data_IF_885902063368
#
_entry.id   IF_885902063368
#
_cell.length_a   1.000
_cell.length_b   1.000
_cell.length_c   1.000
_cell.angle_alpha   90.00
_cell.angle_beta   90.00
_cell.angle_gamma   90.00
#
_symmetry.space_group_name_H-M   'P 1'
#
loop_
_entity.id
_entity.type
_entity.pdbx_description
1 polymer ?
#
# COMPACT_ATOMS: atom_id res chain seq x y z
N UNK A 1 -25.38 39.19 -8.94
CA UNK A 1 -24.28 38.74 -8.26
C UNK A 1 -24.82 37.33 -7.67
N UNK A 2 -26.00 37.15 -7.14
CA UNK A 2 -26.24 35.69 -6.95
C UNK A 2 -26.33 34.38 -7.56
N UNK A 3 -26.75 34.54 -9.43
CA UNK A 3 -26.05 33.53 -10.19
C UNK A 3 -24.55 33.41 -9.80
N UNK A 4 -23.53 33.95 -9.75
CA UNK A 4 -22.27 34.23 -9.49
C UNK A 4 -21.85 32.99 -8.64
N UNK A 5 -22.61 33.43 -7.22
CA UNK A 5 -22.04 32.48 -6.22
C UNK A 5 -22.55 31.37 -5.94
N UNK A 6 -23.74 30.84 -6.89
CA UNK A 6 -24.55 29.89 -7.11
C UNK A 6 -23.93 28.95 -7.79
N UNK A 7 -22.81 29.64 -8.98
CA UNK A 7 -22.18 28.86 -9.95
C UNK A 7 -21.02 28.45 -8.81
N UNK A 8 -19.84 29.29 -8.07
CA UNK A 8 -18.93 28.86 -7.54
C UNK A 8 -19.69 27.78 -6.50
N UNK A 9 -20.49 28.13 -5.97
CA UNK A 9 -21.19 27.17 -5.08
C UNK A 9 -20.63 25.51 -5.68
N UNK A 10 -21.65 25.37 -6.97
CA UNK A 10 -21.61 24.39 -7.83
C UNK A 10 -20.29 23.41 -7.79
N UNK A 11 -19.31 24.49 -8.60
CA UNK A 11 -18.25 23.82 -8.83
C UNK A 11 -16.90 23.99 -7.75
N UNK A 12 -17.26 24.09 -6.28
CA UNK A 12 -16.92 23.91 -5.02
C UNK A 12 -17.83 22.73 -4.74
N UNK A 13 -18.80 22.32 -5.29
CA UNK A 13 -19.13 20.93 -4.42
C UNK A 13 -18.52 19.39 -5.79
N UNK A 14 -18.42 19.99 -7.02
CA UNK A 14 -17.76 19.24 -8.06
C UNK A 14 -16.39 19.09 -7.95
N UNK A 15 -15.70 19.87 -7.25
CA UNK A 15 -14.25 19.72 -6.86
C UNK A 15 -13.80 18.99 -5.74
N UNK A 16 -14.83 19.42 -4.90
CA UNK A 16 -14.72 18.56 -3.63
C UNK A 16 -15.19 16.78 -3.56
N UNK A 17 -16.20 16.49 -4.86
CA UNK A 17 -16.12 15.59 -4.84
C UNK A 17 -15.13 14.54 -5.77
N UNK A 18 -14.46 15.29 -6.24
CA UNK A 18 -13.07 14.76 -7.29
C UNK A 18 -11.96 14.29 -6.17
N UNK A 19 -12.53 14.33 -4.59
CA UNK A 19 -11.64 13.46 -3.90
C UNK A 19 -12.35 12.50 -3.41
N UNK A 20 -12.36 11.77 -4.74
CA UNK A 20 -12.69 9.83 -4.37
C UNK A 20 -11.72 9.20 -4.89
N UNK A 21 -10.86 8.52 -3.39
CA UNK A 21 -9.46 8.35 -3.95
C UNK A 21 -9.07 7.28 -4.57
N UNK A 22 -10.24 6.41 -4.97
CA UNK A 22 -9.64 5.23 -5.78
C UNK A 22 -9.71 5.66 -7.53
N UNK A 23 -10.63 6.91 -7.23
CA UNK A 23 -10.54 7.14 -9.49
C UNK A 23 -10.00 8.49 -9.65
N UNK A 24 -9.09 9.40 -8.43
CA UNK A 24 -8.24 10.57 -8.71
C UNK A 24 -7.23 10.12 -9.46
N UNK A 25 -6.44 9.01 -9.31
CA UNK A 25 -5.12 9.09 -9.75
C UNK A 25 -4.90 8.69 -10.93
N UNK A 26 -4.45 10.12 -12.20
CA UNK A 26 -4.11 9.97 -13.20
C UNK A 26 -2.67 9.18 -13.35
N UNK A 27 -2.89 8.37 -14.17
CA UNK A 27 -1.28 7.56 -14.36
C UNK A 27 -0.53 8.56 -14.88
N UNK A 28 -0.24 9.53 -15.51
CA UNK A 28 0.89 10.62 -15.66
C UNK A 28 1.07 11.51 -14.58
N UNK A 29 -0.08 11.11 -13.44
CA UNK A 29 0.95 12.00 -12.39
C UNK A 29 1.69 11.37 -11.52
N UNK A 30 1.23 9.75 -11.54
CA UNK A 30 2.12 9.10 -10.92
C UNK A 30 3.33 8.72 -11.56
N UNK A 31 3.25 8.52 -12.69
CA UNK A 31 4.69 8.62 -13.67
C UNK A 31 5.96 9.82 -13.30
N UNK A 32 4.88 11.34 -12.88
CA UNK A 32 5.60 12.41 -12.53
C UNK A 32 6.04 12.31 -11.30
N UNK A 33 4.99 12.11 -10.37
CA UNK A 33 5.32 11.66 -8.54
C UNK A 33 6.62 10.81 -8.65
N UNK A 34 6.52 9.48 -9.21
CA UNK A 34 8.01 8.88 -9.26
C UNK A 34 9.09 9.37 -9.95
N UNK A 35 8.93 10.45 -10.55
CA UNK A 35 9.83 10.60 -11.22
C UNK A 35 10.48 11.84 -10.38
N UNK A 36 9.75 12.10 -9.67
CA UNK A 36 10.40 13.52 -8.61
C UNK A 36 11.02 12.54 -7.47
N UNK A 37 10.85 11.24 -6.85
CA UNK A 37 11.16 10.54 -5.71
C UNK A 37 11.96 10.16 -6.32
N UNK A 38 12.21 9.23 -7.74
CA UNK A 38 13.90 9.00 -8.43
C UNK A 38 14.67 10.12 -8.70
N UNK A 39 14.40 10.98 -8.82
CA UNK A 39 15.38 12.57 -8.99
C UNK A 39 15.83 12.55 -8.03
N UNK A 40 15.41 12.88 -6.75
CA UNK A 40 15.33 13.12 -5.26
C UNK A 40 16.27 11.95 -4.81
N UNK A 41 16.04 10.70 -4.53
CA UNK A 41 17.24 9.32 -4.41
C UNK A 41 18.33 9.83 -4.85
N UNK A 42 18.58 9.41 -6.26
CA UNK A 42 19.73 10.46 -7.85
C UNK A 42 20.53 11.57 -6.83
N UNK A 43 19.57 12.81 -6.47
CA UNK A 43 20.44 13.88 -5.96
C UNK A 43 21.12 13.49 -4.37
N UNK A 44 20.57 12.66 -3.82
CA UNK A 44 20.77 12.86 -2.08
C UNK A 44 20.83 10.83 -2.23
N UNK A 45 22.13 10.55 -2.51
CA UNK A 45 22.62 9.19 -2.45
C UNK A 45 22.97 9.08 -1.10
N UNK A 46 23.50 10.13 0.27
CA UNK A 46 24.15 9.80 1.11
C UNK A 46 22.86 9.30 2.33
N UNK A 47 21.29 10.20 2.52
CA UNK A 47 20.19 9.69 3.45
C UNK A 47 19.87 8.34 2.71
N UNK A 48 19.58 8.29 1.32
CA UNK A 48 19.14 6.56 0.88
C UNK A 48 19.73 5.45 1.61
N UNK A 49 21.13 6.04 0.90
CA UNK A 49 22.07 4.63 1.57
C UNK A 49 21.78 4.28 2.59
N UNK A 50 21.70 5.35 3.75
CA UNK A 50 21.73 5.20 5.38
C UNK A 50 20.56 4.29 5.73
N UNK A 51 19.57 4.50 5.19
CA UNK A 51 17.90 4.06 5.21
C UNK A 51 17.98 2.44 4.12
N UNK A 52 19.03 2.41 3.48
CA UNK A 52 18.90 1.51 3.00
C UNK A 52 20.24 0.51 3.85
N UNK A 53 21.02 0.83 4.37
CA UNK A 53 21.94 -0.02 5.34
C UNK A 53 20.95 -0.55 6.43
N UNK A 54 20.74 0.46 7.18
CA UNK A 54 19.47 -0.29 8.28
C UNK A 54 18.24 -0.93 7.75
N UNK A 55 17.72 -0.63 6.99
CA UNK A 55 17.05 -2.43 6.31
C UNK A 55 17.78 -3.28 6.38
N UNK A 56 18.73 -3.07 5.84
CA UNK A 56 19.65 -4.31 5.73
C UNK A 56 19.92 -4.82 7.16
N UNK A 57 20.38 -4.16 8.36
CA UNK A 57 20.35 -4.48 9.86
C UNK A 57 18.84 -4.81 10.34
N UNK A 58 18.41 -4.64 9.70
CA UNK A 58 16.39 -4.72 10.04
C UNK A 58 16.28 -6.51 9.99
N UNK A 59 16.58 -6.34 8.47
CA UNK A 59 16.67 -8.07 7.84
C UNK A 59 17.43 -9.16 8.70
N UNK A 60 19.01 -8.43 8.82
CA UNK A 60 19.57 -9.48 9.89
C UNK A 60 18.79 -9.63 11.15
N UNK A 61 18.57 -8.85 11.80
CA UNK A 61 17.50 -8.48 13.08
C UNK A 61 16.30 -9.42 13.02
N UNK A 62 15.71 -9.67 12.24
CA UNK A 62 14.83 -10.59 11.39
C UNK A 62 15.25 -11.88 11.48
N UNK A 63 15.89 -12.12 10.69
CA UNK A 63 16.40 -13.76 10.15
C UNK A 63 17.03 -14.23 11.25
N UNK A 64 17.74 -13.46 12.14
CA UNK A 64 18.37 -14.07 13.61
C UNK A 64 17.12 -14.11 14.33
N UNK A 65 16.10 -13.84 14.50
CA UNK A 65 15.02 -13.93 15.47
C UNK A 65 14.98 -12.71 16.68
N UNK A 66 15.98 -11.35 16.55
CA UNK A 66 16.00 -10.28 17.57
C UNK A 66 15.11 -9.50 17.67
N UNK A 67 14.09 -9.36 16.07
CA UNK A 67 13.86 -8.52 15.65
C UNK A 67 12.31 -8.12 16.31
N UNK A 68 11.74 -7.19 17.36
CA UNK A 68 10.70 -7.09 17.78
C UNK A 68 9.33 -6.30 16.94
N UNK A 69 9.72 -5.96 15.65
CA UNK A 69 8.93 -5.22 14.96
C UNK A 69 7.45 -6.14 14.81
N UNK A 70 6.50 -5.48 14.44
CA UNK A 70 5.06 -6.21 14.56
C UNK A 70 3.99 -5.15 14.21
N UNK A 71 3.00 -5.51 13.50
CA UNK A 71 2.26 -4.66 12.81
C UNK A 71 1.27 -4.03 13.78
N UNK A 72 0.62 -3.23 13.47
CA UNK A 72 -0.62 -2.57 14.46
C UNK A 72 -1.66 -3.63 14.69
N UNK A 73 -2.03 -3.29 15.99
CA UNK A 73 -2.78 -4.30 16.54
C UNK A 73 -4.40 -4.18 15.78
N UNK A 74 -4.57 -3.31 14.97
CA UNK A 74 -5.97 -3.11 14.62
C UNK A 74 -5.40 -3.13 13.33
N UNK A 75 -4.29 -3.84 12.63
CA UNK A 75 -4.44 -4.31 11.50
C UNK A 75 -5.02 -5.74 11.26
N UNK A 76 -6.27 -5.47 10.42
CA UNK A 76 -6.77 -6.61 9.79
C UNK A 76 -6.24 -7.65 9.22
N UNK A 77 -5.36 -6.64 8.25
CA UNK A 77 -4.15 -8.21 7.53
C UNK A 77 -3.49 -9.11 8.03
N UNK A 78 -3.53 -8.60 9.09
CA UNK A 78 -1.98 -9.63 9.68
C UNK A 78 -2.47 -10.38 11.09
N UNK A 79 -3.86 -10.16 11.07
CA UNK A 79 -4.72 -10.91 12.45
C UNK A 79 -4.63 -12.72 12.49
N UNK A 80 -4.47 -12.91 11.59
CA UNK A 80 -4.19 -14.82 11.71
C UNK A 80 -2.93 -14.91 12.18
N UNK A 81 -3.19 -15.88 12.93
CA UNK A 81 -2.12 -16.60 13.88
C UNK A 81 -0.42 -16.87 13.66
N UNK A 82 -0.64 -17.57 11.71
CA UNK A 82 0.25 -18.05 11.40
C UNK A 82 1.14 -16.98 10.81
N UNK A 83 1.07 -15.51 11.14
CA UNK A 83 2.05 -14.45 11.22
C UNK A 83 2.98 -14.24 12.34
N UNK A 84 2.44 -15.20 13.49
CA UNK A 84 3.28 -15.49 14.37
C UNK A 84 3.68 -16.20 15.05
N UNK A 85 3.22 -17.63 14.04
CA UNK A 85 3.73 -19.07 14.50
C UNK A 85 4.61 -19.44 13.31
N UNK A 86 4.34 -19.13 12.15
CA UNK A 86 5.02 -19.53 11.20
C UNK A 86 6.47 -18.76 11.13
N UNK A 87 8.03 -18.91 10.64
CA UNK A 87 8.44 -18.03 10.70
C UNK A 87 8.58 -17.59 9.42
N UNK A 88 8.17 -18.07 7.91
CA UNK A 88 8.29 -17.36 6.86
C UNK A 88 7.63 -16.62 6.62
N UNK A 89 6.13 -16.93 6.78
CA UNK A 89 4.50 -15.01 7.29
C UNK A 89 5.46 -14.63 8.33
N UNK A 90 6.06 -14.79 9.11
CA UNK A 90 6.84 -13.90 10.02
C UNK A 90 7.82 -13.13 9.55
N UNK A 91 8.80 -13.55 8.84
CA UNK A 91 9.84 -12.54 8.44
C UNK A 91 9.45 -12.13 7.29
N UNK A 92 8.39 -12.10 6.74
CA UNK A 92 7.85 -12.02 5.29
C UNK A 92 7.19 -10.49 5.70
N UNK A 93 6.21 -10.61 6.68
CA UNK A 93 5.91 -9.22 7.58
C UNK A 93 6.45 -8.41 8.07
N UNK A 94 7.80 -8.99 9.07
CA UNK A 94 8.59 -7.88 9.54
C UNK A 94 9.69 -7.10 8.40
N UNK A 95 10.05 -7.83 7.32
CA UNK A 95 10.57 -7.34 6.08
C UNK A 95 9.82 -6.17 5.60
N UNK A 96 8.33 -6.80 5.48
CA UNK A 96 7.73 -5.61 4.52
C UNK A 96 7.88 -4.43 5.68
N UNK A 97 7.26 -4.45 6.75
CA UNK A 97 7.13 -3.68 8.30
C UNK A 97 8.57 -2.44 8.03
N UNK A 98 9.80 -3.39 7.97
CA UNK A 98 10.92 -2.60 7.94
C UNK A 98 11.28 -1.92 6.76
N UNK A 99 10.90 -2.36 5.48
CA UNK A 99 10.84 -1.67 4.23
C UNK A 99 10.48 -0.43 4.38
N UNK A 100 8.84 -0.33 4.92
CA UNK A 100 8.18 0.75 5.15
C UNK A 100 8.49 2.05 6.05
N UNK A 101 9.27 1.38 6.99
CA UNK A 101 10.17 1.93 7.89
C UNK A 101 11.07 3.04 7.55
N UNK A 102 11.68 2.45 7.15
CA UNK A 102 13.14 2.76 6.19
C UNK A 102 12.68 3.64 4.87
N UNK A 103 11.52 3.70 3.76
CA UNK A 103 11.16 4.45 3.10
C UNK A 103 10.43 5.76 3.61
N UNK A 104 9.72 5.33 4.62
CA UNK A 104 9.44 6.75 5.67
C UNK A 104 10.35 7.33 6.41
N UNK A 105 11.47 7.06 6.82
CA UNK A 105 12.64 7.61 7.58
C UNK A 105 14.04 8.50 6.29
N UNK A 106 13.97 8.12 5.12
CA UNK A 106 14.49 8.22 3.78
C UNK A 106 13.55 9.16 3.58
N UNK A 107 12.47 9.50 3.41
CA UNK A 107 11.07 10.92 2.81
C UNK A 107 11.47 11.73 4.14
N UNK A 108 11.57 11.38 5.12
CA UNK A 108 12.02 12.19 6.26
C UNK A 108 13.26 13.37 6.54
N UNK A 109 14.23 12.30 5.69
CA UNK A 109 15.66 12.81 5.97
C UNK A 109 15.87 13.35 4.57
N UNK A 110 15.32 13.23 3.58
CA UNK A 110 15.56 13.30 2.19
C UNK A 110 15.41 15.27 1.82
N UNK A 111 15.62 15.96 2.99
CA UNK A 111 15.74 17.10 2.30
C UNK A 111 14.66 17.71 1.41
N UNK A 112 13.87 17.39 1.26
CA UNK A 112 13.43 17.91 0.05
C UNK A 112 12.26 18.62 0.38
N UNK A 113 11.68 19.61 -0.23
CA UNK A 113 10.01 20.17 0.07
C UNK A 113 8.70 19.72 0.86
N UNK A 114 8.25 20.36 1.81
CA UNK A 114 7.10 20.06 2.51
C UNK A 114 5.88 19.07 1.39
N UNK A 115 5.55 19.78 0.18
CA UNK A 115 5.09 19.64 -0.67
C UNK A 115 5.17 17.98 -1.38
N UNK A 116 7.02 18.35 -1.76
CA UNK A 116 7.33 16.86 -2.46
C UNK A 116 7.63 15.63 -1.54
N UNK A 117 7.95 15.87 -0.56
CA UNK A 117 7.71 14.86 0.73
C UNK A 117 6.50 14.10 0.50
N UNK A 118 5.29 15.07 1.03
CA UNK A 118 3.80 14.66 0.92
C UNK A 118 3.51 13.88 -0.25
N UNK A 119 3.85 14.19 -1.52
CA UNK A 119 3.87 13.20 -2.87
C UNK A 119 4.88 11.81 -2.98
N UNK A 120 5.80 12.37 -2.40
CA UNK A 120 6.86 11.07 -2.37
C UNK A 120 6.23 10.33 -1.37
N UNK A 121 5.56 9.94 0.17
CA UNK A 121 4.55 9.85 0.82
C UNK A 121 3.93 8.78 0.06
N UNK A 122 3.21 9.43 -0.20
CA UNK A 122 1.73 9.19 -1.09
C UNK A 122 2.16 7.74 -2.07
N UNK A 123 3.07 7.97 -2.87
CA UNK A 123 4.28 7.15 -4.04
C UNK A 123 4.48 5.73 -3.42
N UNK A 124 5.02 6.07 -2.27
CA UNK A 124 5.56 5.13 -1.77
C UNK A 124 5.18 4.23 -1.03
N UNK A 125 4.08 4.76 -0.11
CA UNK A 125 2.99 4.34 0.14
C UNK A 125 1.92 3.02 -0.51
N UNK A 126 1.81 3.61 -1.87
CA UNK A 126 1.39 2.88 -2.88
C UNK A 126 1.69 1.86 -3.42
N UNK A 127 3.45 2.48 -3.17
CA UNK A 127 4.19 0.64 -3.81
C UNK A 127 4.32 0.32 -2.32
N UNK A 128 4.29 0.27 -2.04
CA UNK A 128 4.31 -0.58 -0.29
C UNK A 128 3.14 -1.06 -0.42
N UNK A 129 2.62 -0.69 -0.41
CA UNK A 129 0.76 -1.37 -0.35
C UNK A 129 0.38 -2.92 -1.22
N UNK A 130 0.98 -2.35 -2.29
CA UNK A 130 1.54 -2.79 -3.72
C UNK A 130 2.43 -4.33 -3.13
N UNK A 131 3.06 -4.23 -2.74
CA UNK A 131 4.03 -5.11 -1.88
C UNK A 131 4.24 -5.85 -0.84
N UNK A 132 2.81 -5.68 0.01
CA UNK A 132 2.19 -6.38 1.06
C UNK A 132 1.88 -7.64 0.66
N UNK A 133 2.45 -8.66 1.43
CA UNK A 133 3.07 -10.12 1.25
C UNK A 133 1.01 -10.55 1.18
N UNK A 134 0.04 -9.81 1.77
CA UNK A 134 -1.27 -10.35 1.88
C UNK A 134 -2.28 -10.12 0.39
N UNK A 135 -1.42 -9.46 -0.36
CA UNK A 135 -1.73 -9.15 -1.81
C UNK A 135 -1.64 -10.21 -2.88
N UNK A 136 -0.98 -11.09 -2.66
CA UNK A 136 -0.45 -13.09 -3.06
C UNK A 136 -1.04 -13.60 -2.55
N UNK A 137 -1.65 -14.55 -3.14
CA UNK A 137 -2.69 -16.12 -2.62
C UNK A 137 -1.41 -16.80 -1.60
N UNK A 138 -0.07 -16.76 -2.22
CA UNK A 138 0.77 -17.61 -1.04
C UNK A 138 1.24 -17.29 -0.14
N UNK A 139 1.36 -15.35 -0.49
CA UNK A 139 1.72 -14.66 1.02
C UNK A 139 0.75 -14.27 2.10
N UNK A 140 -0.53 -14.32 1.60
CA UNK A 140 -1.73 -14.50 2.54
C UNK A 140 -2.28 -15.71 3.09
N UNK A 141 -1.76 -15.77 4.49
CA UNK A 141 -2.42 -17.67 5.21
C UNK A 141 -3.91 -17.52 5.33
N UNK A 142 -4.66 -16.71 5.75
CA UNK A 142 -6.04 -16.72 5.69
C UNK A 142 -6.59 -17.22 4.08
N UNK A 143 -6.29 -16.35 3.19
CA UNK A 143 -6.89 -16.99 1.75
C UNK A 143 -5.89 -18.37 1.66
N UNK A 144 -5.04 -18.73 1.55
CA UNK A 144 -4.71 -20.34 1.27
C UNK A 144 -5.35 -21.34 2.22
N UNK A 145 -5.44 -20.92 3.24
CA UNK A 145 -6.43 -21.67 4.05
C UNK A 145 -7.65 -22.00 4.41
N UNK A 146 -8.34 -20.44 3.47
CA UNK A 146 -9.68 -20.63 2.31
C UNK A 146 -10.17 -21.58 1.50
N UNK A 147 -8.88 -21.36 0.84
CA UNK A 147 -8.81 -22.14 -0.48
C UNK A 147 -8.51 -23.55 -0.52
N UNK A 148 -8.06 -23.77 1.10
CA UNK A 148 -8.11 -25.37 1.50
C UNK A 148 -9.27 -26.10 2.12
N UNK A 149 -9.92 -25.08 3.02
CA UNK A 149 -10.84 -25.20 3.52
C UNK A 149 -12.66 -25.50 2.42
N UNK A 150 -12.48 -25.00 1.49
CA UNK A 150 -13.63 -24.93 0.18
C UNK A 150 -13.09 -25.60 -0.43
N UNK A 151 -12.38 -26.52 -0.85
CA UNK A 151 -11.56 -27.34 -2.24
C UNK A 151 -11.33 -26.62 -3.50
N UNK A 152 -10.78 -25.34 -3.22
CA UNK A 152 -10.63 -24.51 -4.29
C UNK A 152 -11.68 -23.68 -4.87
N UNK A 153 -12.99 -23.97 -4.10
CA UNK A 153 -14.84 -23.27 -4.35
C UNK A 153 -14.31 -21.96 -4.47
N UNK A 154 -13.42 -21.42 -3.51
CA UNK A 154 -13.08 -19.74 -2.95
C UNK A 154 -12.59 -19.23 -3.82
N UNK A 155 -11.57 -19.57 -4.80
CA UNK A 155 -11.04 -19.19 -5.65
C UNK A 155 -11.78 -18.91 -7.02
N UNK A 156 -12.53 -20.18 -7.03
CA UNK A 156 -13.63 -20.40 -7.88
C UNK A 156 -14.73 -19.02 -8.45
N UNK A 157 -15.13 -19.02 -7.03
CA UNK A 157 -15.92 -17.90 -6.91
C UNK A 157 -15.40 -16.58 -6.88
N UNK A 158 -14.16 -16.32 -6.16
CA UNK A 158 -13.23 -15.44 -6.75
C UNK A 158 -13.19 -14.57 -7.98
N UNK A 159 -12.81 -15.58 -8.79
CA UNK A 159 -12.67 -15.42 -10.15
C UNK A 159 -14.34 -15.16 -10.98
N UNK A 160 -15.28 -15.97 -10.38
CA UNK A 160 -16.87 -15.93 -10.88
C UNK A 160 -17.01 -14.36 -10.50
N UNK A 161 -16.55 -13.68 -9.54
CA UNK A 161 -16.94 -12.27 -8.82
C UNK A 161 -16.11 -11.40 -10.16
N UNK A 162 -15.34 -11.18 -10.40
CA UNK A 162 -14.13 -10.88 -11.13
C UNK A 162 -14.48 -10.63 -11.98
N UNK A 163 -14.67 -11.70 -13.11
CA UNK A 163 -15.05 -11.70 -14.37
C UNK A 163 -16.68 -11.19 -14.52
N UNK A 164 -17.61 -11.16 -13.63
CA UNK A 164 -18.75 -10.54 -13.39
C UNK A 164 -18.54 -8.90 -13.65
N UNK A 165 -18.05 -8.58 -12.54
CA UNK A 165 -17.30 -7.48 -12.16
C UNK A 165 -17.10 -6.75 -13.37
N UNK A 166 -15.72 -7.10 -14.11
CA UNK A 166 -14.90 -6.89 -15.37
C UNK A 166 -16.36 -6.44 -16.75
N UNK A 167 -17.20 -7.40 -16.48
CA UNK A 167 -18.45 -7.97 -17.78
C UNK A 167 -19.28 -6.82 -17.64
N UNK A 168 -19.67 -6.56 -16.11
CA UNK A 168 -21.36 -5.55 -15.51
C UNK A 168 -21.33 -5.10 -14.72
N UNK A 169 -19.73 -4.60 -13.97
CA UNK A 169 -19.26 -3.52 -13.27
C UNK A 169 -18.71 -1.81 -13.50
N UNK A 170 -17.85 -2.22 -14.92
CA UNK A 170 -16.97 -1.54 -15.59
C UNK A 170 -15.70 -1.80 -14.80
N UNK A 171 -15.59 -3.04 -14.12
CA UNK A 171 -14.10 -3.64 -13.59
C UNK A 171 -14.15 -3.48 -12.15
N UNK A 172 -14.99 -2.34 -11.24
CA UNK A 172 -15.25 -2.16 -10.10
C UNK A 172 -15.77 -3.36 -9.41
N UNK A 173 -15.01 -4.04 -8.29
CA UNK A 173 -15.67 -4.73 -6.97
C UNK A 173 -17.11 -4.44 -6.83
N UNK A 174 -18.12 -5.66 -6.65
CA UNK A 174 -19.03 -5.54 -6.42
C UNK A 174 -18.81 -5.62 -5.06
N UNK A 175 -20.03 -4.53 -4.11
CA UNK A 175 -20.11 -3.88 -2.63
C UNK A 175 -20.83 -5.39 -2.56
N UNK A 176 -20.39 -5.52 -0.69
CA UNK A 176 -21.35 -6.46 -0.14
C UNK A 176 -22.11 -5.55 1.17
N UNK A 177 -23.12 -6.23 1.03
CA UNK A 177 -24.00 -5.77 1.73
C UNK A 177 -23.47 -6.14 3.27
N UNK A 178 -23.11 -4.76 4.14
CA UNK A 178 -22.89 -5.20 5.25
C UNK A 178 -23.47 -5.85 6.77
#
# INVERSE_FOLDING_TARGET
MAKQTEKIGEQAAETTTGLNPIIGVRPGELMKSFGVVMAHAARQPAPFARHFANYGKDLLQIVTGKSEIAPEKKDRRFQDPTWKYNPVYKYSLQSWLAMRKGLEGWIDDSGASESDQVRARFILDLIADGLAPTNTLIGNPAALKRLYETGGMSLVNGLKNAYHDVRHNGGMPSQVDT
#
